data_IF_246307803250
#
_entry.id   IF_246307803250
#
_cell.length_a   1.000
_cell.length_b   1.000
_cell.length_c   1.000
_cell.angle_alpha   90.00
_cell.angle_beta   90.00
_cell.angle_gamma   90.00
#
_symmetry.space_group_name_H-M   'P 1'
#
loop_
_entity.id
_entity.type
_entity.pdbx_description
1 polymer ?
#
# COMPACT_ATOMS: atom_id res chain seq x y z
N UNK A 1 14.67 12.07 10.57
CA UNK A 1 14.86 10.99 9.29
C UNK A 1 14.80 9.62 10.87
N UNK A 2 15.53 9.52 11.42
CA UNK A 2 16.04 8.49 12.31
C UNK A 2 14.65 8.82 13.27
N UNK A 3 13.70 9.51 14.16
CA UNK A 3 12.56 9.52 15.08
C UNK A 3 11.21 8.86 14.22
N UNK A 4 10.86 9.72 12.96
CA UNK A 4 9.62 9.10 11.99
C UNK A 4 9.87 7.77 11.47
N UNK A 5 10.62 7.20 11.32
CA UNK A 5 11.19 5.93 10.81
C UNK A 5 11.20 5.30 11.71
N UNK A 6 10.92 5.44 13.07
CA UNK A 6 10.95 4.57 13.80
C UNK A 6 9.48 4.97 14.50
N UNK A 7 8.77 5.66 14.10
CA UNK A 7 6.78 5.84 14.91
C UNK A 7 6.46 4.90 13.88
N UNK A 8 7.26 4.69 12.81
CA UNK A 8 6.43 3.98 11.60
C UNK A 8 6.57 2.63 12.33
N UNK A 9 7.24 2.27 13.05
CA UNK A 9 7.98 0.52 13.14
C UNK A 9 7.46 0.44 14.33
N UNK A 10 6.67 1.33 14.97
CA UNK A 10 6.32 1.39 16.65
C UNK A 10 4.76 1.38 16.15
N UNK A 11 4.18 1.63 14.81
CA UNK A 11 2.59 1.02 14.17
C UNK A 11 2.61 -0.31 15.33
N UNK A 12 1.51 -0.60 16.26
CA UNK A 12 1.41 -1.99 16.34
C UNK A 12 0.33 -2.51 15.86
N UNK A 13 -0.11 -2.09 14.87
CA UNK A 13 -1.19 -2.70 14.27
C UNK A 13 -0.38 -3.42 12.82
N UNK A 14 0.74 -2.85 12.67
CA UNK A 14 1.18 -2.97 11.21
C UNK A 14 2.51 -4.13 11.81
N UNK A 15 3.27 -3.61 12.55
CA UNK A 15 3.99 -4.47 12.99
C UNK A 15 4.37 -5.01 14.36
N UNK A 16 5.03 -6.35 14.63
CA UNK A 16 5.56 -6.75 15.71
C UNK A 16 7.08 -6.85 16.06
N UNK A 17 7.09 -5.95 17.21
CA UNK A 17 8.42 -5.63 17.71
C UNK A 17 9.24 -7.45 18.53
N UNK A 18 10.28 -7.43 17.51
CA UNK A 18 10.83 -9.01 18.23
C UNK A 18 12.16 -8.35 19.28
N UNK A 19 12.69 -7.84 18.67
CA UNK A 19 13.99 -7.20 19.52
C UNK A 19 14.06 -5.47 19.00
N UNK A 20 14.55 -4.89 20.14
CA UNK A 20 14.89 -3.12 19.57
C UNK A 20 16.25 -3.17 20.48
N UNK A 21 17.46 -3.04 18.95
CA UNK A 21 18.75 -2.98 19.85
C UNK A 21 19.04 -1.31 19.64
N UNK A 22 20.52 -0.71 20.05
CA UNK A 22 20.85 0.63 19.60
C UNK A 22 21.10 1.00 18.86
N UNK A 23 21.57 -0.33 17.79
CA UNK A 23 21.96 -0.44 16.19
C UNK A 23 20.49 -0.66 15.47
N UNK A 24 19.81 -1.76 15.37
CA UNK A 24 18.73 -1.86 15.11
C UNK A 24 17.67 -2.34 15.91
N UNK A 25 16.55 -2.90 14.43
CA UNK A 25 15.27 -2.77 15.42
C UNK A 25 14.60 -3.88 14.43
N UNK A 26 14.19 -5.38 15.11
CA UNK A 26 13.77 -6.72 14.32
C UNK A 26 12.53 -6.44 14.86
N UNK A 27 11.53 -6.79 13.61
CA UNK A 27 9.98 -6.96 13.50
C UNK A 27 9.99 -8.02 12.67
N UNK A 28 8.76 -7.88 12.75
CA UNK A 28 7.89 -9.44 11.46
C UNK A 28 6.31 -8.04 11.33
N UNK A 29 5.81 -8.88 10.13
CA UNK A 29 5.00 -8.39 9.52
C UNK A 29 3.32 -9.07 10.42
N UNK A 30 2.71 -8.07 10.65
CA UNK A 30 1.09 -8.12 11.13
C UNK A 30 0.37 -8.30 9.90
N UNK A 31 -0.91 -8.60 9.60
CA UNK A 31 -2.23 -8.76 8.89
C UNK A 31 -2.26 -7.33 7.96
N UNK A 32 -2.46 -6.42 8.73
CA UNK A 32 -2.96 -4.76 7.85
C UNK A 32 -1.24 -4.57 7.00
N UNK A 33 -0.06 -4.84 7.56
CA UNK A 33 0.72 -4.82 6.87
C UNK A 33 1.27 -5.79 5.32
N UNK A 34 0.68 -7.03 5.94
CA UNK A 34 0.83 -8.31 4.82
C UNK A 34 -0.81 -7.33 3.66
N UNK A 35 -1.58 -7.48 4.17
CA UNK A 35 -2.51 -6.88 3.21
C UNK A 35 -2.46 -5.47 2.26
N UNK A 36 -1.84 -4.99 3.03
CA UNK A 36 -0.96 -3.40 2.74
C UNK A 36 -0.25 -3.58 1.32
N UNK A 37 1.37 -4.42 1.56
CA UNK A 37 2.03 -4.93 0.97
C UNK A 37 1.30 -5.67 -0.73
N UNK A 38 0.32 -6.39 -0.30
CA UNK A 38 -0.74 -7.25 -1.44
C UNK A 38 -1.13 -5.82 -2.36
N UNK A 39 -1.64 -4.47 -1.81
CA UNK A 39 -2.08 -3.51 -2.45
C UNK A 39 -1.09 -3.48 -3.27
N UNK A 40 -0.34 -2.76 -2.82
CA UNK A 40 1.26 -1.97 -3.05
C UNK A 40 1.24 -2.99 -4.66
N UNK A 41 1.79 -4.02 -4.54
CA UNK A 41 2.10 -5.62 -5.45
C UNK A 41 0.74 -5.21 -6.61
N UNK A 42 -0.59 -5.45 -6.25
CA UNK A 42 -1.94 -5.30 -7.10
C UNK A 42 -1.56 -4.09 -7.86
N UNK A 43 -1.64 -3.00 -7.46
CA UNK A 43 -1.11 -1.78 -7.78
C UNK A 43 -0.86 -1.61 -8.89
N UNK A 44 0.72 -2.35 -8.42
CA UNK A 44 1.86 -1.86 -9.32
C UNK A 44 1.60 -2.31 -10.51
N UNK A 45 1.46 -3.96 -10.50
CA UNK A 45 0.73 -4.48 -11.39
C UNK A 45 0.16 -4.24 -12.61
N UNK A 46 -1.08 -3.77 -11.86
CA UNK A 46 -2.21 -3.00 -12.79
C UNK A 46 -1.59 -1.37 -13.53
N UNK A 47 -0.95 -1.19 -13.01
CA UNK A 47 -0.48 0.20 -13.74
C UNK A 47 0.97 -0.03 -14.62
N UNK A 48 1.98 -1.04 -14.31
CA UNK A 48 2.30 -1.46 -15.47
C UNK A 48 1.41 -2.10 -16.79
N UNK A 49 0.39 -2.59 -16.40
CA UNK A 49 -0.31 -3.43 -17.42
C UNK A 49 -1.16 -2.22 -18.67
N UNK A 50 -1.29 -0.90 -17.48
CA UNK A 50 -1.91 -0.16 -18.00
C UNK A 50 -0.88 0.48 -19.22
N UNK A 51 -0.03 0.72 -18.67
CA UNK A 51 0.93 1.54 -19.32
C UNK A 51 1.55 0.39 -20.38
N UNK A 52 1.46 -0.66 -20.49
CA UNK A 52 2.12 -1.55 -21.69
C UNK A 52 1.43 -2.28 -22.58
N UNK A 53 0.31 -2.49 -22.64
CA UNK A 53 -0.68 -3.70 -22.77
C UNK A 53 -0.96 -3.23 -24.24
N UNK A 54 -1.01 -2.09 -24.75
CA UNK A 54 -1.14 -1.68 -25.75
C UNK A 54 -0.21 -1.33 -27.10
N UNK A 55 1.29 -1.45 -26.12
CA UNK A 55 2.52 -0.97 -26.53
C UNK A 55 3.67 -1.89 -27.04
N UNK A 56 3.21 -2.67 -26.04
CA UNK A 56 4.21 -4.23 -26.05
C UNK A 56 3.92 -5.13 -24.79
N UNK A 57 4.18 -6.97 -24.94
CA UNK A 57 4.17 -7.04 -24.16
C UNK A 57 5.25 -7.44 -23.01
N UNK A 58 4.47 -7.96 -21.95
CA UNK A 58 5.13 -7.83 -20.56
C UNK A 58 5.25 -9.49 -19.77
N UNK A 59 6.28 -9.92 -19.59
CA UNK A 59 6.52 -11.69 -19.09
C UNK A 59 7.01 -11.48 -17.66
N UNK A 60 6.21 -12.40 -17.23
CA UNK A 60 6.53 -12.83 -15.85
C UNK A 60 7.55 -13.72 -15.84
N UNK A 61 8.85 -13.08 -15.79
CA UNK A 61 9.86 -13.78 -15.37
C UNK A 61 10.58 -13.42 -17.18
N UNK A 62 12.26 -13.33 -16.85
CA UNK A 62 12.95 -13.20 -17.97
C UNK A 62 13.05 -14.91 -18.43
N UNK A 63 12.65 -15.09 -19.90
CA UNK A 63 12.50 -16.68 -20.85
C UNK A 63 14.63 -16.93 -20.61
N UNK A 64 14.58 -18.27 -19.97
CA UNK A 64 15.80 -18.58 -20.14
C UNK A 64 16.06 -18.84 -21.32
N UNK A 65 15.90 -18.75 -22.97
CA UNK A 65 16.06 -18.58 -23.81
C UNK A 65 16.21 -17.13 -24.19
N UNK A 66 17.55 -16.07 -24.32
CA UNK A 66 17.37 -15.13 -25.04
C UNK A 66 16.46 -15.15 -26.81
N UNK A 67 15.47 -15.61 -26.57
CA UNK A 67 14.67 -15.38 -27.98
C UNK A 67 13.89 -13.80 -28.19
N UNK A 68 14.86 -13.15 -28.18
CA UNK A 68 14.83 -11.67 -27.77
C UNK A 68 14.01 -11.29 -29.49
N UNK A 69 12.87 -11.12 -29.48
CA UNK A 69 11.87 -10.65 -30.53
C UNK A 69 12.88 -9.64 -31.45
N UNK A 70 13.41 -9.94 -32.17
CA UNK A 70 14.32 -9.04 -32.99
C UNK A 70 13.60 -7.78 -33.34
N UNK A 71 14.12 -6.42 -32.35
CA UNK A 71 13.40 -5.25 -33.00
C UNK A 71 12.06 -4.67 -32.34
N UNK A 72 11.87 -5.57 -31.46
CA UNK A 72 10.38 -5.08 -30.93
C UNK A 72 10.57 -5.02 -29.05
N UNK A 73 10.12 -3.69 -28.60
CA UNK A 73 10.40 -3.35 -27.22
C UNK A 73 9.41 -4.68 -26.56
N UNK A 74 10.66 -5.11 -25.44
CA UNK A 74 9.79 -6.48 -24.50
C UNK A 74 9.72 -5.83 -23.31
N UNK A 75 8.66 -6.14 -21.97
CA UNK A 75 9.15 -5.93 -20.42
C UNK A 75 9.23 -7.47 -19.86
N UNK A 76 9.71 -7.30 -18.69
CA UNK A 76 9.76 -8.58 -18.00
C UNK A 76 9.59 -8.31 -16.23
N UNK A 77 8.60 -9.03 -15.47
CA UNK A 77 8.48 -8.59 -14.08
C UNK A 77 9.10 -9.40 -13.43
N UNK A 78 10.35 -9.08 -12.77
CA UNK A 78 11.31 -9.74 -11.60
C UNK A 78 10.58 -9.61 -10.30
N UNK A 79 10.28 -10.20 -9.53
CA UNK A 79 9.74 -10.06 -8.19
C UNK A 79 9.95 -11.09 -6.90
N UNK A 80 10.40 -10.40 -5.98
CA UNK A 80 11.01 -11.14 -4.97
C UNK A 80 10.15 -10.79 -3.58
N UNK A 81 9.14 -11.90 -3.38
CA UNK A 81 8.32 -11.45 -2.17
C UNK A 81 8.54 -11.33 -1.12
N UNK A 82 8.30 -10.63 -0.35
CA UNK A 82 8.94 -10.84 1.25
C UNK A 82 7.99 -12.31 2.11
N UNK A 83 9.36 -12.41 2.63
CA UNK A 83 8.36 -13.92 3.65
C UNK A 83 7.47 -13.64 5.04
N UNK A 84 6.52 -13.99 4.70
CA UNK A 84 5.06 -13.37 5.53
C UNK A 84 5.15 -14.59 7.35
N UNK A 85 6.04 -15.33 7.22
CA UNK A 85 5.94 -15.98 8.25
C UNK A 85 6.22 -15.50 9.41
N UNK A 86 6.01 -16.00 10.46
CA UNK A 86 6.05 -14.84 11.47
C UNK A 86 7.49 -15.40 12.53
N UNK A 87 7.98 -16.56 11.60
CA UNK A 87 9.37 -16.56 12.39
C UNK A 87 10.65 -15.99 11.58
N UNK A 88 9.99 -15.16 10.45
CA UNK A 88 10.90 -14.37 9.44
C UNK A 88 11.19 -12.86 10.26
N UNK A 89 12.28 -12.22 10.85
CA UNK A 89 12.30 -11.52 11.23
C UNK A 89 13.13 -10.33 10.70
N UNK A 90 12.74 -9.39 10.16
CA UNK A 90 13.57 -8.47 9.61
C UNK A 90 14.03 -7.10 10.01
N UNK A 91 15.63 -7.37 9.58
CA UNK A 91 16.07 -6.33 10.53
C UNK A 91 16.12 -5.15 9.88
N UNK A 92 16.11 -3.93 10.57
CA UNK A 92 15.59 -2.61 10.53
C UNK A 92 17.17 -1.60 10.73
N UNK A 93 17.92 -1.41 9.98
CA UNK A 93 19.27 -0.72 10.49
C UNK A 93 19.24 0.54 10.40
N UNK A 94 19.38 1.21 12.21
CA UNK A 94 19.14 2.95 12.59
C UNK A 94 19.79 3.40 12.07
N UNK A 95 21.05 3.33 11.35
CA UNK A 95 22.65 3.65 10.77
C UNK A 95 22.47 3.81 9.41
N UNK A 96 22.29 3.31 8.70
CA UNK A 96 21.42 3.32 6.99
C UNK A 96 20.16 3.19 7.13
N UNK A 97 19.40 3.51 7.87
CA UNK A 97 18.12 3.91 7.51
C UNK A 97 17.50 3.05 6.54
N UNK A 98 17.94 1.86 6.47
CA UNK A 98 17.71 0.52 5.30
C UNK A 98 17.36 -0.54 6.27
N UNK A 99 16.15 -1.15 5.25
CA UNK A 99 16.04 -2.91 5.91
C UNK A 99 17.03 -3.98 5.27
N UNK A 100 17.19 -4.80 5.97
CA UNK A 100 17.91 -6.12 5.29
C UNK A 100 17.54 -6.78 4.15
N UNK A 101 16.30 -6.42 4.30
CA UNK A 101 15.52 -7.41 3.47
C UNK A 101 16.08 -7.52 1.49
N UNK A 102 15.65 -8.61 1.03
CA UNK A 102 15.98 -8.50 -0.36
C UNK A 102 14.84 -8.45 -1.64
N UNK A 103 13.27 -8.20 -0.49
CA UNK A 103 12.23 -7.66 -1.49
C UNK A 103 11.94 -6.92 -2.23
N UNK A 104 12.42 -7.10 -3.41
CA UNK A 104 11.76 -6.12 -4.66
C UNK A 104 10.63 -6.40 -5.54
N UNK A 105 10.30 -5.42 -6.23
CA UNK A 105 9.38 -5.03 -7.20
C UNK A 105 10.35 -4.41 -8.28
N UNK A 106 10.72 -5.43 -9.55
CA UNK A 106 11.83 -4.92 -10.35
C UNK A 106 10.69 -5.21 -11.93
N UNK A 107 10.56 -3.75 -12.87
CA UNK A 107 10.19 -3.87 -14.20
C UNK A 107 11.35 -4.11 -15.05
N UNK A 108 11.63 -4.80 -16.21
CA UNK A 108 12.85 -4.53 -16.89
C UNK A 108 12.05 -4.53 -18.23
N UNK A 109 12.56 -3.71 -19.14
CA UNK A 109 12.81 -3.45 -20.45
C UNK A 109 13.66 -3.50 -21.29
N UNK A 110 13.18 -4.18 -22.61
CA UNK A 110 14.32 -3.95 -23.83
C UNK A 110 14.00 -3.29 -24.72
N UNK A 111 14.65 -2.19 -25.06
CA UNK A 111 14.54 -1.37 -25.86
C UNK A 111 15.02 -0.72 -26.91
N UNK A 112 15.25 -0.58 -28.21
CA UNK A 112 15.49 -0.05 -29.12
C UNK A 112 16.49 0.91 -28.29
N UNK A 113 18.31 0.84 -29.23
CA UNK A 113 19.16 2.10 -28.66
C UNK A 113 18.29 3.41 -29.32
N UNK A 114 17.89 3.30 -30.63
CA UNK A 114 17.59 4.85 -30.73
C UNK A 114 16.32 5.07 -29.75
N UNK A 115 15.65 4.77 -29.54
CA UNK A 115 14.37 5.11 -28.60
C UNK A 115 14.70 5.10 -26.73
N UNK A 116 15.55 4.56 -26.27
CA UNK A 116 16.53 4.49 -25.27
C UNK A 116 16.08 5.72 -24.06
N UNK A 117 16.70 6.85 -24.63
CA UNK A 117 16.13 8.18 -23.86
C UNK A 117 14.83 8.38 -24.02
N UNK A 118 13.93 8.35 -24.73
CA UNK A 118 12.52 8.17 -24.86
C UNK A 118 11.94 7.47 -23.41
N UNK A 119 11.94 6.59 -23.81
CA UNK A 119 11.33 5.29 -23.10
C UNK A 119 12.26 5.68 -21.46
N UNK A 120 13.35 5.92 -21.29
CA UNK A 120 13.87 6.27 -19.71
C UNK A 120 13.00 7.56 -19.46
N UNK A 121 12.77 8.80 -19.97
CA UNK A 121 12.77 9.90 -19.40
C UNK A 121 10.55 9.23 -19.44
N UNK A 122 10.06 9.03 -19.66
CA UNK A 122 8.60 8.47 -20.04
C UNK A 122 8.51 7.76 -18.81
N UNK A 123 9.56 6.58 -18.04
CA UNK A 123 9.42 5.34 -17.63
C UNK A 123 9.70 6.24 -15.81
N UNK A 124 10.37 7.17 -15.94
CA UNK A 124 10.45 8.04 -14.74
C UNK A 124 9.76 9.08 -15.03
N UNK A 125 8.52 9.49 -15.36
CA UNK A 125 7.43 10.16 -15.11
C UNK A 125 6.14 9.58 -15.11
N UNK A 126 6.26 7.92 -15.69
CA UNK A 126 5.17 7.43 -15.00
C UNK A 126 5.12 6.84 -13.61
N UNK A 127 6.69 6.64 -13.59
CA UNK A 127 6.95 5.62 -11.88
C UNK A 127 6.66 6.86 -11.03
N UNK A 128 6.74 8.35 -11.42
CA UNK A 128 6.82 9.25 -10.53
C UNK A 128 5.09 9.72 -10.09
N UNK A 129 4.38 9.47 -11.30
CA UNK A 129 3.36 9.70 -11.59
C UNK A 129 2.18 8.18 -10.63
N UNK A 130 2.42 7.13 -10.67
CA UNK A 130 2.39 5.75 -9.91
C UNK A 130 2.45 6.52 -8.00
N UNK A 131 3.39 6.93 -7.93
CA UNK A 131 3.50 7.21 -6.20
C UNK A 131 2.39 8.19 -6.16
N UNK A 132 2.72 8.99 -7.03
CA UNK A 132 1.59 10.46 -6.68
C UNK A 132 0.34 9.99 -6.21
N UNK A 133 -0.09 8.91 -7.13
CA UNK A 133 -1.45 8.44 -7.46
C UNK A 133 -1.94 7.32 -6.38
N UNK A 134 -0.85 7.22 -5.80
CA UNK A 134 -1.54 5.94 -4.48
C UNK A 134 -1.37 6.37 -3.49
N UNK A 135 -0.43 7.91 -3.10
CA UNK A 135 -0.68 8.73 -1.83
C UNK A 135 -0.99 9.60 -1.70
N UNK A 136 -1.50 10.06 -0.56
CA UNK A 136 -2.43 11.20 0.10
C UNK A 136 -2.10 12.96 -0.62
N UNK A 137 -0.69 12.94 -0.24
CA UNK A 137 0.47 13.80 -0.99
C UNK A 137 0.97 13.79 -2.52
N UNK A 138 0.07 14.23 -3.24
CA UNK A 138 1.00 14.18 -4.93
C UNK A 138 2.29 14.94 -4.94
N UNK A 139 2.55 15.78 -4.43
CA UNK A 139 3.62 16.42 -4.51
C UNK A 139 4.90 16.53 -3.42
N UNK A 140 4.32 15.12 -2.94
CA UNK A 140 6.06 14.74 -2.25
C UNK A 140 6.61 13.82 -2.96
N UNK A 141 6.55 13.59 -4.19
CA UNK A 141 7.56 13.04 -5.64
C UNK A 141 8.16 14.00 -6.38
N UNK A 142 9.11 13.57 -6.35
CA UNK A 142 10.30 14.48 -6.99
C UNK A 142 11.25 13.48 -8.04
N UNK A 143 11.76 13.90 -9.21
CA UNK A 143 12.98 13.22 -9.64
C UNK A 143 14.59 13.37 -9.55
N UNK A 144 15.08 12.54 -9.36
CA UNK A 144 16.32 13.45 -9.13
C UNK A 144 17.44 13.82 -10.04
N UNK A 145 17.93 14.11 -10.36
CA UNK A 145 19.22 14.43 -11.59
C UNK A 145 19.52 13.40 -12.26
N UNK A 146 19.90 13.35 -13.62
CA UNK A 146 20.31 11.79 -14.50
C UNK A 146 21.40 12.02 -13.77
N UNK A 147 22.25 10.61 -13.00
CA UNK A 147 23.53 10.44 -12.69
C UNK A 147 24.05 9.44 -14.27
N UNK A 148 24.70 9.67 -14.94
CA UNK A 148 25.52 9.52 -16.21
C UNK A 148 26.82 8.58 -15.50
N UNK A 149 26.81 7.38 -16.33
CA UNK A 149 28.18 6.68 -15.88
C UNK A 149 28.29 5.92 -16.80
N UNK A 150 29.46 6.39 -17.88
CA UNK A 150 29.48 5.49 -19.25
C UNK A 150 28.03 4.92 -19.95
N UNK A 151 27.99 3.96 -20.31
CA UNK A 151 26.93 3.48 -20.91
C UNK A 151 25.94 3.45 -20.18
N UNK A 152 25.97 3.53 -18.91
CA UNK A 152 24.37 3.63 -17.97
C UNK A 152 23.99 5.02 -17.30
N UNK A 153 22.77 5.64 -17.31
CA UNK A 153 22.25 6.35 -16.27
C UNK A 153 21.38 5.79 -15.48
N UNK A 154 21.16 6.42 -14.44
CA UNK A 154 20.34 6.01 -13.49
C UNK A 154 19.39 7.58 -12.59
N UNK A 155 18.45 7.19 -12.75
CA UNK A 155 17.70 8.18 -11.84
C UNK A 155 16.77 7.90 -10.81
N UNK A 156 16.71 8.74 -9.05
CA UNK A 156 16.16 7.96 -8.37
C UNK A 156 14.90 8.63 -8.53
N UNK A 157 13.77 8.23 -7.58
CA UNK A 157 12.65 8.80 -7.46
C UNK A 157 12.68 9.19 -5.49
N UNK A 158 12.55 10.34 -5.46
CA UNK A 158 13.07 10.81 -4.20
C UNK A 158 10.95 11.01 -3.68
N UNK A 159 10.87 10.57 -2.22
CA UNK A 159 10.04 11.21 -1.49
C UNK A 159 10.55 12.52 -0.54
N UNK A 160 10.18 13.56 -0.60
CA UNK A 160 10.85 15.07 0.29
C UNK A 160 9.79 14.99 0.95
N UNK A 161 10.20 14.59 2.01
CA UNK A 161 9.68 14.59 3.98
C UNK A 161 10.20 15.63 4.41
N UNK A 162 9.88 16.28 5.41
CA UNK A 162 10.01 17.67 6.10
C UNK A 162 11.68 17.62 6.51
N UNK A 163 12.02 16.08 7.26
CA UNK A 163 13.53 15.86 7.45
C UNK A 163 14.47 15.63 5.96
N UNK A 164 13.91 15.47 4.94
CA UNK A 164 15.14 15.04 3.46
C UNK A 164 14.46 14.59 2.64
N UNK A 165 14.87 14.28 1.57
CA UNK A 165 14.24 13.82 0.33
C UNK A 165 15.05 11.83 0.48
N UNK A 166 13.82 11.23 1.08
CA UNK A 166 14.32 9.43 1.14
C UNK A 166 14.25 9.14 -0.72
N UNK A 167 14.90 8.26 -0.84
CA UNK A 167 14.54 7.35 -2.22
C UNK A 167 13.76 6.89 -1.99
N UNK A 168 12.63 6.08 -3.44
CA UNK A 168 11.57 5.07 -2.81
C UNK A 168 12.72 4.32 -3.85
N UNK A 169 12.50 4.68 -5.15
CA UNK A 169 12.76 3.82 -6.60
C UNK A 169 13.64 4.48 -7.20
N UNK A 170 14.11 3.22 -7.92
CA UNK A 170 15.70 3.55 -8.58
C UNK A 170 14.86 2.90 -10.14
N UNK A 171 15.28 4.08 -10.91
CA UNK A 171 14.90 3.90 -12.62
C UNK A 171 16.61 3.81 -13.56
N UNK A 172 16.74 2.98 -13.92
CA UNK A 172 18.32 3.10 -14.71
C UNK A 172 18.13 2.58 -16.41
N UNK A 173 19.13 3.00 -16.91
CA UNK A 173 19.25 2.57 -18.19
C UNK A 173 20.50 1.95 -18.42
N UNK A 174 20.76 0.69 -19.22
CA UNK A 174 21.88 0.70 -19.20
C UNK A 174 22.22 0.43 -20.77
N UNK A 175 22.82 0.60 -21.97
CA UNK A 175 23.22 0.74 -23.02
C UNK A 175 24.03 -0.14 -23.39
N UNK A 176 23.73 -1.35 -24.34
CA UNK A 176 24.62 -2.46 -25.38
C UNK A 176 25.28 -1.94 -26.23
N UNK A 177 25.80 -2.96 -27.33
CA UNK A 177 26.23 -2.85 -28.44
C UNK A 177 24.41 -3.57 -29.27
N UNK A 178 23.75 -4.15 -28.98
CA UNK A 178 22.74 -4.74 -29.55
C UNK A 178 21.93 -4.37 -29.20
N UNK A 179 21.26 -3.89 -27.50
CA UNK A 179 19.94 -3.23 -26.84
C UNK A 179 20.05 -2.68 -25.92
N UNK A 180 19.15 -2.04 -25.53
CA UNK A 180 18.94 -0.88 -24.26
C UNK A 180 18.39 -1.96 -23.66
N UNK A 181 18.96 -1.92 -22.07
CA UNK A 181 17.67 -2.20 -21.19
C UNK A 181 17.29 -1.14 -20.04
N UNK A 182 16.35 -1.30 -19.98
CA UNK A 182 15.60 -0.01 -18.59
C UNK A 182 15.12 -1.30 -17.52
N UNK A 183 15.59 -0.35 -16.05
CA UNK A 183 14.93 -1.36 -14.93
C UNK A 183 14.26 -0.23 -14.25
N UNK A 184 13.70 -0.33 -13.73
CA UNK A 184 12.35 0.12 -12.82
C UNK A 184 12.61 -0.85 -11.25
N UNK A 185 13.19 -0.14 -10.34
CA UNK A 185 13.39 -1.20 -8.92
C UNK A 185 12.67 -0.55 -7.76
N UNK A 186 12.39 -1.38 -7.01
CA UNK A 186 11.75 -0.67 -5.75
C UNK A 186 11.75 -1.80 -5.26
N UNK A 187 11.91 -1.70 -3.53
CA UNK A 187 11.94 -2.16 -2.34
C UNK A 187 10.41 -2.22 -1.60
N UNK A 188 10.06 -3.43 -1.36
CA UNK A 188 8.80 -3.64 -0.63
C UNK A 188 8.64 -2.66 0.54
N UNK A 189 9.59 -2.61 1.62
CA UNK A 189 9.56 -2.13 2.90
C UNK A 189 9.61 -0.91 2.87
N UNK A 190 10.57 -0.24 1.05
CA UNK A 190 10.47 1.13 1.40
C UNK A 190 9.35 1.38 0.99
N UNK A 191 8.81 1.12 0.19
CA UNK A 191 7.24 1.30 -0.17
C UNK A 191 6.00 1.22 0.68
N UNK A 192 6.00 0.32 1.48
CA UNK A 192 5.54 0.09 2.51
C UNK A 192 5.74 1.52 3.80
N UNK A 193 7.10 1.61 4.33
CA UNK A 193 7.11 2.69 5.37
C UNK A 193 6.63 4.45 4.60
N UNK A 194 7.11 4.31 3.49
CA UNK A 194 6.67 5.49 2.71
C UNK A 194 5.45 5.91 2.59
N UNK A 195 4.69 5.03 2.04
CA UNK A 195 3.37 5.49 2.41
C UNK A 195 2.24 5.26 3.44
N UNK A 196 2.62 4.68 4.69
CA UNK A 196 2.46 4.78 6.25
C UNK A 196 3.29 6.16 6.61
N UNK A 197 4.25 6.46 6.69
CA UNK A 197 4.83 7.65 6.21
C UNK A 197 4.59 9.17 6.37
N UNK A 198 3.82 8.96 5.12
CA UNK A 198 2.83 9.85 4.16
C UNK A 198 1.60 9.86 4.45
N UNK A 199 0.81 9.06 4.85
CA UNK A 199 -0.20 8.99 6.18
C UNK A 199 -0.39 9.19 7.42
N UNK A 200 0.68 9.10 8.19
CA UNK A 200 1.19 10.07 9.48
C UNK A 200 1.51 11.49 9.00
N UNK A 201 1.85 11.65 8.68
CA UNK A 201 2.19 13.67 8.47
C UNK A 201 0.91 13.66 7.80
N UNK A 202 -0.37 13.15 7.12
CA UNK A 202 -1.58 14.09 6.80
C UNK A 202 -2.60 13.32 8.02
N UNK A 203 -1.83 12.98 9.16
CA UNK A 203 -2.72 12.72 10.52
C UNK A 203 -3.72 13.73 10.91
N UNK A 204 -5.35 13.70 11.01
CA UNK A 204 -5.99 13.99 11.76
C UNK A 204 -5.92 14.79 13.21
N UNK A 205 -6.45 15.71 13.78
CA UNK A 205 -6.44 15.59 15.24
C UNK A 205 -7.03 14.50 15.81
N UNK A 206 -7.75 13.34 15.48
CA UNK A 206 -8.10 12.14 16.07
C UNK A 206 -7.55 10.96 16.02
N UNK A 207 -6.06 10.96 15.25
CA UNK A 207 -4.78 10.19 15.19
C UNK A 207 -5.30 9.08 13.88
N UNK A 208 -6.40 9.58 13.01
CA UNK A 208 -6.50 9.24 11.64
C UNK A 208 -5.15 8.79 10.95
N UNK A 209 -4.71 7.38 10.56
CA UNK A 209 -4.07 7.18 9.79
C UNK A 209 -4.57 7.09 8.41
N UNK A 210 -4.02 8.08 7.81
CA UNK A 210 -4.81 8.46 6.26
C UNK A 210 -4.20 8.01 5.12
N UNK A 211 -4.51 6.76 4.89
CA UNK A 211 -4.14 6.10 3.63
C UNK A 211 -5.42 6.87 2.50
N UNK A 212 -4.24 6.61 1.36
CA UNK A 212 -5.43 6.38 -0.21
C UNK A 212 -6.24 5.72 -0.15
N UNK A 213 -7.44 5.50 -0.45
CA UNK A 213 -8.49 4.52 -0.61
C UNK A 213 -7.84 3.15 -1.28
N UNK A 214 -7.27 3.27 -2.16
CA UNK A 214 -6.57 2.43 -2.93
C UNK A 214 -5.86 1.30 -2.13
N UNK A 215 -4.85 2.17 -1.13
CA UNK A 215 -3.95 1.17 -0.30
C UNK A 215 -4.44 1.13 0.67
N UNK A 216 -5.47 1.54 1.53
CA UNK A 216 -6.04 0.88 3.04
C UNK A 216 -6.07 -0.35 3.22
N UNK A 217 -5.37 -1.45 3.89
CA UNK A 217 -5.29 -2.82 4.40
C UNK A 217 -6.90 -2.99 4.21
N UNK A 218 -7.60 -2.40 5.53
CA UNK A 218 -9.14 -2.80 4.86
C UNK A 218 -10.02 -1.45 4.77
N UNK A 219 -11.02 -1.67 4.09
CA UNK A 219 -11.80 -0.30 3.51
C UNK A 219 -12.81 -0.20 4.15
N UNK A 220 -13.43 -1.06 5.20
CA UNK A 220 -14.31 -1.33 5.97
C UNK A 220 -14.18 -1.76 7.48
N UNK A 221 -14.71 -0.97 8.62
CA UNK A 221 -14.40 -1.71 9.99
C UNK A 221 -16.08 -1.69 9.75
N UNK A 222 -16.04 -2.61 11.22
CA UNK A 222 -17.61 -2.54 11.77
C UNK A 222 -16.96 -2.10 13.64
N UNK A 223 -18.36 -1.29 13.96
CA UNK A 223 -17.90 -1.12 15.69
C UNK A 223 -19.64 -1.42 15.67
N UNK A 224 -19.55 -1.72 17.00
CA UNK A 224 -20.57 -2.41 17.87
C UNK A 224 -20.97 -1.14 18.92
N UNK A 225 -22.31 -0.33 18.80
CA UNK A 225 -22.50 0.83 19.75
C UNK A 225 -23.79 -0.15 20.49
N UNK A 226 -23.45 -0.65 21.59
CA UNK A 226 -24.36 -1.49 22.55
C UNK A 226 -24.59 -0.89 23.80
N UNK A 227 -25.75 -0.22 24.52
CA UNK A 227 -26.66 0.12 25.46
C UNK A 227 -26.74 -1.18 26.26
N UNK A 228 -27.79 -2.12 26.19
CA UNK A 228 -27.97 -3.24 26.45
C UNK A 228 -27.57 -4.70 26.32
N UNK A 229 -27.02 -4.96 27.29
CA UNK A 229 -26.14 -6.14 26.87
C UNK A 229 -27.08 -7.93 26.27
N UNK A 230 -28.34 -7.21 26.64
CA UNK A 230 -29.55 -8.56 25.97
C UNK A 230 -29.72 -8.60 24.02
N UNK A 231 -29.35 -7.52 23.49
CA UNK A 231 -28.81 -7.74 21.62
C UNK A 231 -27.51 -7.59 21.47
N UNK A 232 -26.78 -7.90 22.34
CA UNK A 232 -25.40 -7.96 22.07
C UNK A 232 -24.82 -9.10 21.42
N UNK A 233 -25.34 -10.49 21.85
CA UNK A 233 -24.71 -11.36 20.80
C UNK A 233 -25.56 -11.42 19.74
N UNK A 234 -26.82 -10.96 19.31
CA UNK A 234 -27.47 -10.75 17.92
C UNK A 234 -27.11 -9.68 16.94
N UNK A 235 -26.22 -8.86 17.68
CA UNK A 235 -25.40 -7.25 17.10
C UNK A 235 -23.78 -8.12 16.90
N UNK A 236 -23.50 -9.18 17.56
CA UNK A 236 -22.17 -9.89 17.35
C UNK A 236 -22.63 -10.76 16.01
N UNK A 237 -23.69 -11.19 15.70
CA UNK A 237 -24.20 -12.31 14.80
C UNK A 237 -24.03 -11.32 13.13
N UNK A 238 -25.20 -10.09 13.33
CA UNK A 238 -25.22 -9.28 12.31
C UNK A 238 -23.84 -8.75 11.70
N UNK A 239 -22.95 -8.47 12.65
CA UNK A 239 -21.80 -7.80 12.31
C UNK A 239 -20.90 -9.06 11.48
N UNK A 240 -20.67 -9.90 11.85
CA UNK A 240 -20.34 -11.56 11.23
C UNK A 240 -21.01 -11.62 10.03
N UNK A 241 -22.52 -11.42 9.99
CA UNK A 241 -23.05 -11.54 9.00
C UNK A 241 -22.79 -11.06 7.36
N UNK A 242 -22.44 -9.62 7.63
CA UNK A 242 -22.43 -8.07 7.44
C UNK A 242 -21.23 -8.22 6.98
N UNK A 243 -20.12 -8.80 7.42
CA UNK A 243 -18.56 -9.12 6.98
C UNK A 243 -18.53 -9.95 6.21
N UNK A 244 -19.11 -11.30 5.98
CA UNK A 244 -18.82 -12.10 5.18
C UNK A 244 -19.55 -12.10 3.82
N UNK A 245 -20.85 -11.12 3.75
CA UNK A 245 -21.07 -10.51 2.58
C UNK A 245 -20.21 -9.77 2.11
N UNK A 246 -19.81 -8.47 2.90
CA UNK A 246 -18.21 -7.66 2.36
C UNK A 246 -17.51 -8.46 1.78
N UNK A 247 -16.77 -9.28 2.23
CA UNK A 247 -15.56 -10.48 1.86
C UNK A 247 -15.72 -11.32 0.53
N UNK A 248 -17.33 -12.26 0.37
CA UNK A 248 -17.72 -12.54 -0.88
C UNK A 248 -17.42 -11.53 -2.16
N UNK A 249 -17.71 -10.21 -1.98
CA UNK A 249 -17.06 -9.17 -2.72
C UNK A 249 -15.66 -8.75 -3.10
N UNK A 250 -14.54 -9.72 -1.88
CA UNK A 250 -13.44 -9.12 -1.90
C UNK A 250 -13.42 -8.38 -1.30
N UNK A 251 -14.32 -7.14 -0.22
CA UNK A 251 -14.06 -5.95 0.27
C UNK A 251 -13.48 -6.54 1.68
N UNK A 252 -11.96 -6.05 1.83
CA UNK A 252 -11.28 -6.34 3.31
C UNK A 252 -12.49 -5.23 4.16
N UNK A 253 -12.08 -6.41 4.89
CA UNK A 253 -13.35 -5.73 6.78
C UNK A 253 -12.36 -6.24 7.76
N UNK A 254 -12.56 -5.10 8.78
CA UNK A 254 -11.54 -5.96 9.98
C UNK A 254 -13.09 -6.17 11.04
N UNK A 255 -13.20 -7.10 12.49
CA UNK A 255 -13.72 -7.39 13.30
C UNK A 255 -13.71 -6.55 14.54
N UNK A 256 -15.37 -6.11 14.83
CA UNK A 256 -15.38 -4.94 15.69
C UNK A 256 -14.62 -5.74 17.26
N UNK A 257 -13.78 -4.68 17.85
CA UNK A 257 -13.41 -4.84 19.29
C UNK A 257 -14.61 -4.95 20.24
N UNK A 258 -15.38 -5.67 20.33
CA UNK A 258 -16.51 -5.91 21.42
C UNK A 258 -15.95 -5.80 22.61
N UNK A 259 -15.18 -5.77 23.28
CA UNK A 259 -14.56 -5.97 24.70
C UNK A 259 -13.90 -4.18 25.16
N UNK A 260 -14.21 -3.51 23.73
CA UNK A 260 -14.15 -1.95 24.06
C UNK A 260 -15.09 -1.61 23.85
N UNK A 261 -14.86 -0.49 24.43
CA UNK A 261 -16.17 1.27 24.38
C UNK A 261 -16.32 1.63 22.57
N UNK A 262 -17.50 2.08 22.29
CA UNK A 262 -17.45 2.43 20.66
C UNK A 262 -16.38 3.24 20.63
N UNK A 263 -16.50 4.36 21.30
CA UNK A 263 -15.01 5.25 20.99
C UNK A 263 -13.63 4.68 20.61
N UNK A 264 -13.49 3.43 21.01
CA UNK A 264 -12.13 2.72 21.76
C UNK A 264 -12.21 2.01 20.35
N UNK A 265 -13.07 1.77 19.80
CA UNK A 265 -13.13 0.58 18.38
C UNK A 265 -12.65 1.94 17.58
N UNK A 266 -13.55 2.63 17.52
CA UNK A 266 -13.42 3.56 16.66
C UNK A 266 -11.95 4.37 16.03
N UNK A 267 -11.53 4.72 17.57
CA UNK A 267 -9.55 5.03 17.57
C UNK A 267 -8.68 3.39 17.19
N UNK A 268 -9.29 2.36 17.58
CA UNK A 268 -8.63 1.39 17.11
C UNK A 268 -8.52 1.73 15.67
N UNK A 269 -9.76 1.52 14.49
CA UNK A 269 -10.02 1.39 13.28
C UNK A 269 -9.27 2.99 12.78
N UNK A 270 -9.34 4.24 13.35
CA UNK A 270 -8.54 5.09 12.96
C UNK A 270 -6.99 4.70 13.14
N UNK A 271 -5.87 3.84 13.66
CA UNK A 271 -5.33 3.83 14.33
C UNK A 271 -4.71 2.89 12.83
N UNK A 272 -5.23 2.36 11.89
CA UNK A 272 -5.28 1.28 11.49
C UNK A 272 -5.59 2.02 10.10
N UNK A 273 -6.07 3.15 9.83
CA UNK A 273 -6.26 3.41 8.27
C UNK A 273 -7.63 3.14 7.51
N UNK A 274 -8.45 2.55 8.18
CA UNK A 274 -9.61 1.92 7.45
C UNK A 274 -10.52 3.26 7.23
N UNK A 275 -11.02 3.20 5.97
CA UNK A 275 -11.74 4.81 5.18
C UNK A 275 -13.03 4.29 5.85
N UNK A 276 -13.94 3.25 5.86
CA UNK A 276 -15.03 3.68 6.43
C UNK A 276 -15.48 2.81 7.80
N UNK A 277 -16.15 2.84 8.40
CA UNK A 277 -16.49 2.49 9.97
C UNK A 277 -17.99 1.86 9.77
N UNK A 278 -18.70 1.14 9.73
CA UNK A 278 -20.02 0.90 9.91
C UNK A 278 -20.65 0.55 11.54
N UNK A 279 -21.40 1.75 11.86
CA UNK A 279 -21.27 1.88 12.95
C UNK A 279 -23.08 1.14 13.48
N UNK A 280 -23.18 -0.12 14.18
CA UNK A 280 -24.40 -0.70 14.31
C UNK A 280 -24.87 -0.74 15.45
N UNK A 281 -26.01 -0.85 15.81
CA UNK A 281 -26.81 -0.68 17.03
C UNK A 281 -28.22 -0.90 17.01
N UNK A 282 -28.89 -1.58 18.33
CA UNK A 282 -30.13 -2.02 18.42
C UNK A 282 -30.77 -1.37 17.70
N UNK A 283 -30.83 0.25 17.19
CA UNK A 283 -32.01 0.47 16.01
C UNK A 283 -31.50 0.00 14.79
N UNK A 284 -30.51 -0.51 14.66
CA UNK A 284 -30.46 -1.72 13.38
C UNK A 284 -30.74 -2.66 13.37
N UNK A 285 -31.16 -3.36 14.44
CA UNK A 285 -31.89 -4.36 14.01
C UNK A 285 -33.17 -4.29 14.44
N UNK A 286 -34.13 -3.11 14.94
CA UNK A 286 -35.39 -2.49 14.88
C UNK A 286 -35.95 -2.39 13.51
N UNK A 287 -34.97 -1.48 13.11
CA UNK A 287 -35.44 -0.65 11.93
C UNK A 287 -34.19 -1.17 10.30
N UNK A 288 -33.53 -1.64 10.47
CA UNK A 288 -32.25 -1.90 9.32
C UNK A 288 -31.50 -0.69 9.53
N UNK A 289 -31.23 0.23 9.94
CA UNK A 289 -30.56 1.31 9.24
C UNK A 289 -29.43 1.16 10.57
N UNK A 290 -28.00 1.91 10.00
CA UNK A 290 -26.85 2.16 10.52
C UNK A 290 -25.90 2.96 10.19
N UNK A 291 -24.91 3.86 10.74
CA UNK A 291 -24.33 4.79 10.85
C UNK A 291 -22.92 4.50 9.99
N UNK A 292 -22.97 5.10 8.81
CA UNK A 292 -21.60 4.66 8.03
C UNK A 292 -20.84 5.91 8.15
N UNK A 293 -19.41 5.58 9.46
CA UNK A 293 -18.90 6.81 9.47
C UNK A 293 -17.54 7.00 8.47
N UNK A 294 -17.40 7.83 7.62
CA UNK A 294 -16.36 7.86 6.67
C UNK A 294 -14.63 8.46 7.63
N UNK A 295 -13.80 7.80 7.91
CA UNK A 295 -12.84 8.11 8.85
C UNK A 295 -11.96 9.19 8.36
N UNK A 296 -12.15 9.60 6.98
CA UNK A 296 -11.31 10.97 6.49
C UNK A 296 -12.05 12.37 7.22
N UNK A 297 -13.81 12.54 6.62
CA UNK A 297 -14.09 13.68 7.13
C UNK A 297 -14.74 13.65 8.51
N UNK A 298 -14.90 12.58 9.33
CA UNK A 298 -15.82 12.63 10.22
C UNK A 298 -17.36 12.40 10.06
N UNK A 299 -17.92 12.43 8.73
CA UNK A 299 -19.38 12.54 8.53
C UNK A 299 -19.89 11.09 9.13
N UNK A 300 -20.85 11.16 9.29
CA UNK A 300 -21.70 10.29 9.39
C UNK A 300 -22.95 9.94 8.21
N UNK A 301 -23.28 9.04 7.60
CA UNK A 301 -24.73 8.75 6.87
C UNK A 301 -25.55 7.99 7.01
N UNK A 302 -26.80 7.74 7.27
CA UNK A 302 -27.30 6.57 7.37
C UNK A 302 -27.57 6.00 6.31
N UNK A 303 -27.36 4.73 6.23
CA UNK A 303 -27.53 3.68 5.56
C UNK A 303 -28.59 2.19 6.06
N UNK A 304 -29.06 1.95 4.99
CA UNK A 304 -30.39 0.73 5.26
C UNK A 304 -29.18 -0.26 4.81
N UNK A 305 -29.37 -1.95 5.68
CA UNK A 305 -28.79 -3.17 5.32
C UNK A 305 -28.57 -3.78 4.13
N UNK A 306 -30.48 -3.17 3.56
CA UNK A 306 -30.29 -4.49 2.38
C UNK A 306 -29.17 -3.60 0.95
N UNK A 307 -28.77 -1.97 1.41
CA UNK A 307 -28.21 -1.43 0.47
C UNK A 307 -27.12 -1.37 0.15
N UNK A 308 -26.56 -1.44 1.50
CA UNK A 308 -25.25 -1.47 2.01
C UNK A 308 -24.32 -2.34 0.96
N UNK A 309 -24.11 -3.62 0.45
CA UNK A 309 -23.28 -4.44 0.03
C UNK A 309 -22.96 -3.71 -1.33
N UNK A 310 -24.23 -3.07 -2.42
CA UNK A 310 -24.04 -2.28 -3.78
C UNK A 310 -23.51 -0.87 -3.07
N UNK A 311 -23.46 -0.16 -2.39
CA UNK A 311 -23.03 0.91 -1.80
C UNK A 311 -21.48 0.92 -1.57
N UNK A 312 -20.99 -0.30 -0.73
CA UNK A 312 -19.63 -0.30 -0.25
C UNK A 312 -19.04 -0.81 -1.60
N UNK A 313 -19.52 -1.71 -2.62
CA UNK A 313 -18.56 -1.93 -3.74
C UNK A 313 -18.51 -0.65 -4.29
N UNK A 314 -19.28 0.36 -4.34
CA UNK A 314 -19.45 1.15 -5.55
C UNK A 314 -18.02 2.67 -4.19
N UNK A 315 -18.42 2.32 -3.49
CA UNK A 315 -17.16 3.31 -2.39
C UNK A 315 -15.99 2.71 -2.25
N UNK A 316 -15.85 1.83 -2.87
CA UNK A 316 -14.31 0.89 -2.82
C UNK A 316 -13.97 0.95 -4.17
N UNK A 317 -14.17 1.51 -5.18
CA UNK A 317 -13.56 1.34 -6.71
C UNK A 317 -13.90 0.19 -6.84
N UNK A 318 -14.62 -0.89 -6.42
CA UNK A 318 -14.28 -2.31 -7.22
C UNK A 318 -15.68 -2.51 -8.20
#
# INVERSE_FOLDING_TARGET
MRTELIKVINLNNFFNIVKSNNKSITYTYKEASIILLHNIRTRWLQFIYTKTSQHFPVYLNEPKAKTVIKNQPCGFIHQIMPQFNQEHVIEYNRDNLNTKTTSELCFNMTVPIQDVMQYFTQWQRYRKYWWSSITTTPSLFSISDIKHKENNANVNILANFNWGPKIVEAVSMNTDTEFSYLSCKMSYDDALFTILLDGLNNSTKEKYLRLHNKMAPYKIALAIDYNDCKHFDTLKELAALIMHKLETNNLSTICPNVELPLESQLRENFKIGVTYTAIISENTLSNGIFHLLNSSTMLKEQIHLADFETYATLLCGK
#
